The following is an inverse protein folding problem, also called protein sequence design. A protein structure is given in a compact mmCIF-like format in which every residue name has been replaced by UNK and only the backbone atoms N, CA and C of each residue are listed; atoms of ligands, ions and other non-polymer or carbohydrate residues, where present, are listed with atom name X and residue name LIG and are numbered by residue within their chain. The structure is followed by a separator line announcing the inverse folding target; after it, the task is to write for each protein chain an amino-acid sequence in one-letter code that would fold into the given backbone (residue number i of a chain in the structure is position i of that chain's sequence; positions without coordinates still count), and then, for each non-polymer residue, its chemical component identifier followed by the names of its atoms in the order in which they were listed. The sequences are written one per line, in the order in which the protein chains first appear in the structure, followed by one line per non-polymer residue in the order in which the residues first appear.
data_IF_288551107026
#
_entry.id   IF_288551107026
#
_cell.length_a   1.000
_cell.length_b   1.000
_cell.length_c   1.000
_cell.angle_alpha   90.00
_cell.angle_beta   90.00
_cell.angle_gamma   90.00
#
_symmetry.space_group_name_H-M   'P 1'
#
loop_
_entity.id
_entity.type
_entity.pdbx_description
1 polymer ?
#
# COMPACT_ATOMS: atom_id res chain seq x y z
N UNK A 1 0.10 -48.80 0.96
CA UNK A 1 0.25 -48.01 -0.29
C UNK A 1 0.59 -46.95 0.54
N UNK A 2 -0.38 -46.03 1.76
CA UNK A 2 -0.22 -45.06 2.35
C UNK A 2 1.18 -44.51 3.22
N UNK A 3 2.10 -45.73 3.57
CA UNK A 3 3.02 -45.44 4.49
C UNK A 3 4.46 -45.57 3.05
N UNK A 4 4.28 -46.11 1.77
CA UNK A 4 5.01 -46.32 1.43
C UNK A 4 5.02 -44.70 0.67
N UNK A 5 3.91 -43.90 0.35
CA UNK A 5 3.97 -42.60 -0.32
C UNK A 5 4.42 -41.60 0.77
N UNK A 6 4.22 -41.85 1.87
CA UNK A 6 4.91 -41.15 3.27
C UNK A 6 6.44 -41.20 3.63
N UNK A 7 7.13 -42.42 3.32
CA UNK A 7 8.41 -42.76 3.02
C UNK A 7 8.82 -41.90 1.63
N UNK A 8 7.89 -41.96 0.64
CA UNK A 8 8.77 -41.35 -0.41
C UNK A 8 8.53 -39.86 -0.65
N UNK A 9 8.03 -39.00 0.55
CA UNK A 9 7.71 -38.28 0.62
C UNK A 9 8.80 -37.46 1.68
N UNK A 10 8.91 -38.17 2.63
CA UNK A 10 10.20 -37.94 3.55
C UNK A 10 11.54 -37.83 2.63
N UNK A 11 11.79 -38.96 1.57
CA UNK A 11 12.86 -39.27 1.10
C UNK A 11 13.15 -38.01 0.06
N UNK A 12 12.49 -37.64 -0.33
CA UNK A 12 12.34 -36.62 -1.21
C UNK A 12 12.68 -34.90 -0.86
N UNK A 13 12.39 -35.09 0.61
CA UNK A 13 12.54 -33.76 1.48
C UNK A 13 14.03 -33.96 2.38
N UNK A 14 14.87 -35.42 2.41
CA UNK A 14 16.16 -35.46 2.50
C UNK A 14 17.30 -34.76 1.21
N UNK A 15 16.87 -34.62 0.43
CA UNK A 15 17.88 -34.40 -0.72
C UNK A 15 17.32 -32.71 -1.10
N UNK A 16 17.18 -31.98 -0.28
CA UNK A 16 16.87 -30.25 -1.01
C UNK A 16 17.40 -29.57 -2.24
N UNK A 17 16.65 -29.64 -3.23
CA UNK A 17 17.13 -28.88 -4.38
C UNK A 17 18.00 -27.88 -4.13
N UNK A 18 19.29 -27.88 -4.62
CA UNK A 18 20.19 -26.15 -4.16
C UNK A 18 19.97 -25.16 -4.90
N UNK A 19 18.56 -25.42 -6.12
CA UNK A 19 18.07 -24.03 -6.34
C UNK A 19 17.01 -23.16 -5.81
N UNK A 20 16.60 -23.87 -4.85
CA UNK A 20 15.24 -23.39 -4.88
C UNK A 20 15.70 -23.40 -3.54
N UNK A 21 16.70 -24.18 -2.85
CA UNK A 21 17.43 -23.83 -1.22
C UNK A 21 18.04 -22.21 -1.65
N UNK A 22 18.19 -22.06 -2.64
CA UNK A 22 19.18 -20.84 -3.00
C UNK A 22 18.25 -19.78 -3.47
N UNK A 23 17.14 -19.86 -3.93
CA UNK A 23 15.85 -18.85 -4.64
C UNK A 23 15.26 -18.37 -3.16
N UNK A 24 15.15 -19.40 -2.29
CA UNK A 24 14.59 -19.36 -0.91
C UNK A 24 15.20 -18.44 0.01
N UNK A 25 16.26 -19.03 0.06
CA UNK A 25 17.01 -17.92 1.07
C UNK A 25 17.01 -16.28 0.37
N UNK A 26 17.51 -16.38 -1.01
CA UNK A 26 17.24 -14.79 -1.53
C UNK A 26 16.04 -13.75 -1.23
N UNK A 27 15.15 -15.09 -1.52
CA UNK A 27 13.34 -14.00 -1.00
C UNK A 27 13.22 -13.70 0.29
N UNK A 28 13.83 -14.63 1.65
CA UNK A 28 13.80 -14.38 2.73
C UNK A 28 14.73 -13.43 3.00
N UNK A 29 15.57 -12.83 2.45
CA UNK A 29 16.46 -11.85 2.58
C UNK A 29 15.75 -10.56 2.31
N UNK A 30 15.55 -10.83 0.75
CA UNK A 30 14.52 -9.98 0.08
C UNK A 30 13.85 -9.28 1.20
N UNK A 31 12.46 -10.18 1.52
CA UNK A 31 11.53 -9.61 2.39
C UNK A 31 11.83 -8.97 3.66
N UNK A 32 13.29 -9.46 4.43
CA UNK A 32 13.31 -8.51 5.34
C UNK A 32 13.81 -7.45 5.26
N UNK A 33 14.63 -7.34 4.67
CA UNK A 33 15.17 -6.03 3.51
C UNK A 33 13.83 -5.06 3.28
N UNK A 34 13.05 -5.85 2.58
CA UNK A 34 11.84 -5.10 2.38
C UNK A 34 11.22 -4.06 3.12
N UNK A 35 10.42 -5.16 4.45
CA UNK A 35 10.05 -4.34 5.80
C UNK A 35 11.23 -3.42 6.75
N UNK A 36 12.45 -3.54 6.33
CA UNK A 36 13.09 -2.93 7.59
C UNK A 36 13.11 -1.42 6.99
N UNK A 37 12.59 -0.50 6.04
CA UNK A 37 12.83 0.59 5.82
C UNK A 37 11.25 0.91 6.12
N UNK A 38 10.47 0.67 6.51
CA UNK A 38 9.13 0.54 6.73
C UNK A 38 9.13 0.60 8.19
N UNK A 39 9.75 -0.09 9.00
CA UNK A 39 9.77 0.04 10.55
C UNK A 39 10.41 0.54 10.90
N UNK A 40 11.76 1.42 10.20
CA UNK A 40 11.89 2.16 10.81
C UNK A 40 11.47 3.62 10.45
N UNK A 41 10.98 3.92 9.33
CA UNK A 41 10.59 5.09 8.90
C UNK A 41 9.09 5.21 10.02
N UNK A 42 8.40 4.50 10.77
CA UNK A 42 7.65 4.40 11.71
C UNK A 42 8.45 4.99 12.92
N UNK A 43 9.42 4.06 13.17
CA UNK A 43 9.75 4.64 14.23
C UNK A 43 10.81 5.63 14.61
N UNK A 44 11.22 6.49 13.55
CA UNK A 44 12.20 7.66 13.79
C UNK A 44 10.98 8.98 13.58
N UNK A 45 9.83 8.94 12.19
CA UNK A 45 8.70 9.73 12.76
C UNK A 45 8.06 10.08 13.99
N UNK A 46 7.86 8.79 14.92
CA UNK A 46 7.36 8.13 15.93
C UNK A 46 5.86 9.22 16.10
N UNK A 47 5.07 8.91 15.38
CA UNK A 47 3.48 9.44 14.88
C UNK A 47 3.60 8.23 13.87
N UNK A 48 1.91 7.76 13.47
CA UNK A 48 1.75 6.91 12.75
C UNK A 48 0.81 7.03 11.67
N UNK A 49 0.79 8.43 11.34
CA UNK A 49 0.60 9.67 10.36
C UNK A 49 0.62 8.83 9.07
N UNK A 50 -0.34 9.22 8.31
CA UNK A 50 -0.26 9.00 6.71
C UNK A 50 -0.29 7.20 6.48
N UNK A 51 -0.11 6.34 7.68
CA UNK A 51 -1.19 5.04 7.57
C UNK A 51 -1.96 4.96 7.68
N UNK A 52 -2.91 3.99 6.60
CA UNK A 52 -4.60 3.82 6.55
C UNK A 52 -4.52 2.83 7.51
N UNK A 53 -5.78 2.93 8.79
CA UNK A 53 -6.32 2.06 9.58
C UNK A 53 -6.88 1.12 8.79
N UNK A 54 -7.18 1.06 7.88
CA UNK A 54 -7.55 -0.01 7.08
C UNK A 54 -6.65 -0.67 6.41
N UNK A 55 -5.67 -0.31 6.08
CA UNK A 55 -4.29 -0.80 5.07
C UNK A 55 -3.92 -2.31 6.23
N UNK A 56 -3.89 -1.41 7.86
CA UNK A 56 -3.15 -2.04 8.36
C UNK A 56 -4.12 -3.27 9.28
N UNK A 57 -5.63 -2.72 9.18
CA UNK A 57 -6.26 -4.26 9.99
C UNK A 57 -6.33 -5.10 8.78
N UNK A 58 -7.11 -4.59 7.40
CA UNK A 58 -6.88 -6.01 6.22
C UNK A 58 -5.64 -6.62 6.00
N UNK A 59 -4.81 -6.03 5.84
CA UNK A 59 -3.46 -6.47 6.06
C UNK A 59 -2.72 -7.36 7.03
N UNK A 60 -3.14 -7.25 7.97
CA UNK A 60 -2.89 -8.12 9.45
C UNK A 60 -3.91 -9.33 9.47
N UNK A 61 -4.84 -9.01 9.48
CA UNK A 61 -5.74 -9.90 9.25
C UNK A 61 -5.79 -11.31 8.28
N UNK A 62 -5.51 -10.27 6.91
CA UNK A 62 -4.79 -11.67 5.67
C UNK A 62 -3.48 -11.99 6.06
N UNK A 63 -2.95 -11.26 6.58
CA UNK A 63 -1.49 -11.92 7.07
C UNK A 63 -1.94 -13.23 8.09
N UNK A 64 -2.96 -13.28 9.02
CA UNK A 64 -2.72 -13.79 10.01
C UNK A 64 -3.55 -15.34 9.21
N UNK A 65 -4.62 -15.24 8.25
CA UNK A 65 -5.06 -16.28 7.76
C UNK A 65 -4.19 -16.96 6.75
N UNK A 66 -3.28 -15.98 6.03
CA UNK A 66 -2.40 -16.39 4.84
C UNK A 66 -1.11 -17.41 6.15
N UNK A 67 -0.86 -16.98 7.35
CA UNK A 67 0.00 -17.88 7.64
C UNK A 67 -0.67 -19.43 8.51
N UNK A 68 -1.78 -19.06 9.24
CA UNK A 68 -2.40 -20.35 9.47
C UNK A 68 -3.19 -21.37 8.48
N UNK A 69 -3.36 -20.98 7.04
CA UNK A 69 -3.29 -21.78 5.58
C UNK A 69 -2.07 -21.89 5.82
N UNK A 70 -0.88 -21.33 5.68
CA UNK A 70 0.06 -22.71 5.18
C UNK A 70 0.69 -23.57 6.72
N UNK A 71 0.47 -23.31 7.45
CA UNK A 71 0.60 -24.49 8.19
C UNK A 71 -0.08 -25.72 8.55
N UNK A 72 -1.51 -25.62 8.07
CA UNK A 72 -2.80 -26.31 8.08
C UNK A 72 -2.96 -27.00 6.51
N UNK A 73 -1.78 -26.33 5.52
CA UNK A 73 -2.58 -27.39 4.39
C UNK A 73 -1.65 -28.90 4.26
N UNK A 74 -2.26 -29.41 3.86
CA UNK A 74 -1.81 -31.10 3.39
C UNK A 74 -0.57 -31.64 3.38
N UNK A 75 0.32 -30.90 2.13
CA UNK A 75 1.64 -30.80 2.09
C UNK A 75 2.43 -30.00 3.54
N UNK A 76 2.36 -29.25 3.83
CA UNK A 76 3.13 -28.54 4.96
C UNK A 76 2.77 -29.71 6.09
N UNK A 77 1.79 -29.79 6.42
CA UNK A 77 1.53 -30.77 7.73
C UNK A 77 2.31 -32.40 7.55
N UNK A 78 2.38 -32.83 6.24
CA UNK A 78 3.21 -34.16 5.80
C UNK A 78 4.68 -33.65 5.96
N UNK A 79 5.31 -32.58 5.65
CA UNK A 79 6.42 -32.02 5.88
C UNK A 79 7.07 -31.79 7.36
N UNK A 80 6.66 -31.16 7.96
CA UNK A 80 6.68 -30.96 9.36
C UNK A 80 6.45 -32.61 9.99
N UNK A 81 5.68 -33.58 9.58
CA UNK A 81 5.84 -34.89 10.22
C UNK A 81 7.30 -35.87 9.82
N UNK A 82 7.45 -35.32 8.72
CA UNK A 82 9.24 -35.97 7.94
C UNK A 82 10.40 -35.54 9.07
N UNK A 83 9.66 -34.26 9.61
CA UNK A 83 10.99 -33.52 10.49
C UNK A 83 10.87 -34.38 11.62
N UNK A 84 10.51 -35.32 12.47
CA UNK A 84 11.09 -36.13 13.30
C UNK A 84 11.55 -37.27 12.75
N UNK A 85 11.62 -37.29 11.78
CA UNK A 85 13.13 -38.47 11.02
C UNK A 85 14.43 -38.15 9.86
N UNK A 86 14.19 -36.52 9.85
CA UNK A 86 15.16 -36.07 9.15
C UNK A 86 16.19 -35.22 10.15
N UNK A 87 17.19 -35.39 9.12
CA UNK A 87 18.58 -34.58 9.62
C UNK A 87 17.99 -33.24 10.12
N UNK A 88 18.76 -32.17 10.93
CA UNK A 88 18.27 -30.72 11.43
C UNK A 88 18.02 -29.94 10.17
N UNK A 89 19.39 -29.71 9.30
CA UNK A 89 19.02 -29.34 8.21
C UNK A 89 18.51 -29.53 6.71
N UNK A 90 18.22 -30.50 6.64
CA UNK A 90 16.84 -31.01 5.83
C UNK A 90 15.85 -30.86 6.16
N UNK A 91 15.54 -31.04 7.51
CA UNK A 91 13.98 -30.43 7.63
C UNK A 91 13.86 -28.75 7.70
N UNK A 92 15.13 -28.07 8.38
CA UNK A 92 15.17 -26.30 8.27
C UNK A 92 14.99 -26.09 6.55
N UNK A 93 15.50 -26.58 5.63
CA UNK A 93 15.31 -26.67 4.28
C UNK A 93 13.87 -26.86 3.89
N UNK A 94 13.51 -27.77 4.08
CA UNK A 94 11.86 -28.29 3.78
C UNK A 94 10.70 -27.58 4.33
N UNK A 95 11.28 -26.79 5.32
CA UNK A 95 10.61 -25.63 6.06
C UNK A 95 10.46 -24.40 5.76
N UNK A 96 11.66 -23.90 5.27
CA UNK A 96 11.99 -22.96 4.67
C UNK A 96 10.45 -21.85 4.12
N UNK A 97 9.48 -22.18 3.15
CA UNK A 97 8.44 -21.58 3.01
C UNK A 97 7.52 -20.88 4.00
N UNK A 98 7.22 -22.06 4.96
CA UNK A 98 6.92 -21.62 6.18
C UNK A 98 7.45 -20.68 7.09
N UNK A 99 8.76 -20.65 7.66
CA UNK A 99 9.39 -20.16 7.99
C UNK A 99 9.09 -18.31 6.83
N UNK A 100 9.35 -18.56 5.42
CA UNK A 100 9.69 -16.67 5.04
C UNK A 100 8.10 -16.62 5.36
N UNK A 101 6.75 -17.17 5.27
CA UNK A 101 5.49 -16.95 5.63
C UNK A 101 5.25 -16.59 6.82
N UNK A 102 6.08 -16.95 7.76
CA UNK A 102 6.13 -16.31 9.51
C UNK A 102 7.45 -15.03 9.81
N UNK A 103 8.27 -15.44 8.93
CA UNK A 103 8.68 -13.69 8.75
C UNK A 103 8.06 -12.63 8.40
N UNK A 104 7.25 -13.19 7.23
CA UNK A 104 6.46 -11.68 6.66
C UNK A 104 5.17 -11.67 7.98
N UNK A 105 4.55 -12.56 8.42
CA UNK A 105 3.67 -12.40 9.31
C UNK A 105 4.20 -11.50 10.78
N UNK A 106 5.12 -11.90 11.46
CA UNK A 106 5.58 -11.53 12.48
C UNK A 106 6.22 -9.91 11.82
N UNK A 107 6.63 -9.65 10.51
CA UNK A 107 6.81 -7.90 10.26
C UNK A 107 5.63 -7.38 10.25
N UNK A 108 4.70 -7.82 9.70
CA UNK A 108 2.89 -7.35 9.16
C UNK A 108 2.32 -6.69 10.99
N UNK A 109 2.75 -7.86 11.72
CA UNK A 109 2.51 -7.49 13.11
C UNK A 109 3.34 -6.88 13.65
N UNK A 110 4.30 -6.78 13.62
CA UNK A 110 5.12 -5.49 14.05
C UNK A 110 4.65 -4.17 13.44
N UNK A 111 4.44 -4.00 12.19
CA UNK A 111 3.69 -2.85 11.77
C UNK A 111 2.45 -2.19 12.85
N UNK A 112 1.80 -3.30 12.67
CA UNK A 112 -0.16 -3.55 13.61
C UNK A 112 1.05 -2.74 15.45
N UNK A 113 1.70 -3.27 15.79
CA UNK A 113 2.26 -3.14 16.64
C UNK A 113 2.76 -1.46 16.84
N UNK A 114 3.91 -1.13 16.03
CA UNK A 114 4.33 0.36 16.02
C UNK A 114 3.02 1.55 15.50
N UNK A 115 2.09 0.58 14.93
CA UNK A 115 0.82 1.50 14.70
C UNK A 115 0.18 1.93 15.61
N UNK A 116 -0.06 1.04 16.70
CA UNK A 116 -0.69 1.37 17.77
C UNK A 116 0.00 1.99 19.03
N UNK A 117 1.27 1.48 18.96
CA UNK A 117 2.26 2.63 20.17
C UNK A 117 2.45 3.93 19.85
N UNK A 118 2.34 4.16 17.87
CA UNK A 118 2.73 5.85 17.61
C UNK A 118 1.49 6.12 17.47
N UNK A 119 0.42 5.64 17.86
CA UNK A 119 -1.15 6.55 17.33
C UNK A 119 -0.84 7.48 18.35
N UNK A 120 -0.20 8.23 18.14
CA UNK A 120 -0.32 9.57 19.12
C UNK A 120 -0.70 10.74 18.27
N UNK A 121 -2.20 10.85 18.05
CA UNK A 121 -2.55 12.43 17.30
C UNK A 121 -2.51 13.28 18.19
N UNK A 122 -2.06 13.22 19.56
CA UNK A 122 -2.60 14.80 20.38
C UNK A 122 -1.26 15.18 20.60
N UNK A 123 -0.37 14.54 20.26
CA UNK A 123 1.26 15.09 20.34
C UNK A 123 2.45 14.76 19.27
N UNK A 124 1.64 14.96 17.85
CA UNK A 124 2.02 15.34 16.78
C UNK A 124 2.81 16.28 16.45
N UNK A 125 4.47 16.15 16.90
CA UNK A 125 5.08 17.63 16.32
C UNK A 125 4.94 17.63 14.58
N UNK A 126 3.97 18.11 14.23
CA UNK A 126 3.26 18.16 12.39
C UNK A 126 2.99 19.67 12.91
N UNK A 127 3.47 20.40 11.59
CA UNK A 127 3.11 21.82 11.37
C UNK A 127 1.26 22.04 10.85
N UNK A 128 0.97 22.86 11.48
CA UNK A 128 -0.44 23.13 11.50
C UNK A 128 -1.50 22.49 10.12
N UNK A 129 -0.77 23.10 8.90
CA UNK A 129 -0.45 23.19 7.71
C UNK A 129 -0.67 21.69 7.16
N UNK A 130 -0.43 20.69 7.56
CA UNK A 130 -0.46 19.37 7.61
C UNK A 130 -1.36 18.47 8.41
N UNK A 131 -1.89 19.00 9.47
CA UNK A 131 -3.28 17.96 10.46
C UNK A 131 -4.05 18.22 9.16
N UNK A 132 -5.03 16.89 9.19
CA UNK A 132 -6.41 16.80 8.50
C UNK A 132 -7.28 17.42 9.37
N UNK A 133 -8.39 18.08 8.66
CA UNK A 133 -9.30 18.55 9.37
C UNK A 133 -10.39 17.86 10.59
N UNK A 134 -9.99 16.64 10.28
CA UNK A 134 -10.73 15.14 10.89
C UNK A 134 -10.00 14.03 11.21
N UNK A 135 -9.23 13.79 12.26
CA UNK A 135 -8.25 12.99 12.16
C UNK A 135 -9.11 11.67 13.07
N UNK A 136 -8.74 10.26 11.88
CA UNK A 136 -9.33 9.25 13.22
C UNK A 136 -8.83 9.20 14.17
N UNK A 137 -10.26 9.04 15.33
CA UNK A 137 -10.09 9.35 16.86
C UNK A 137 -9.47 8.05 17.26
N UNK A 138 -9.43 7.83 18.14
CA UNK A 138 -8.21 7.14 19.25
C UNK A 138 -9.41 5.74 19.00
N UNK A 139 -10.36 6.03 19.18
CA UNK A 139 -11.58 4.98 18.69
C UNK A 139 -11.25 4.11 17.14
N UNK A 140 -10.94 4.48 16.62
CA UNK A 140 -10.40 4.16 15.18
C UNK A 140 -9.40 2.68 15.50
N UNK A 141 -7.46 3.60 16.03
CA UNK A 141 -6.71 2.56 16.51
C UNK A 141 -7.23 1.44 17.55
N UNK A 142 -8.16 1.57 18.46
CA UNK A 142 -8.47 0.48 19.35
C UNK A 142 -9.79 -0.65 18.46
N UNK A 143 -10.55 0.27 18.07
CA UNK A 143 -10.81 -0.54 17.02
C UNK A 143 -10.22 -1.56 16.26
N UNK A 144 -9.34 -1.26 15.69
CA UNK A 144 -8.29 -1.92 14.53
C UNK A 144 -7.81 -2.64 15.36
N UNK A 145 -6.76 -2.65 16.15
CA UNK A 145 -6.23 -3.43 17.34
C UNK A 145 -7.24 -4.39 18.07
N UNK A 146 -8.03 -3.96 18.11
CA UNK A 146 -9.30 -5.54 18.91
C UNK A 146 -9.87 -6.24 17.86
N UNK A 147 -10.16 -5.42 16.92
CA UNK A 147 -10.48 -6.60 15.91
C UNK A 147 -9.61 -7.49 15.32
N UNK A 148 -8.10 -7.37 14.76
CA UNK A 148 -7.00 -8.06 14.58
C UNK A 148 -7.05 -8.98 15.51
N UNK A 149 -6.99 -8.54 17.03
CA UNK A 149 -6.26 -9.30 18.22
C UNK A 149 -7.60 -10.60 18.43
N UNK A 150 -8.99 -10.37 18.10
CA UNK A 150 -10.43 -11.31 17.94
C UNK A 150 -10.04 -12.05 16.72
N UNK A 151 -10.02 -11.75 15.35
CA UNK A 151 -9.33 -12.18 14.46
C UNK A 151 -8.40 -13.09 14.76
N UNK A 152 -7.16 -13.09 15.50
CA UNK A 152 -6.07 -13.98 15.77
C UNK A 152 -6.50 -15.08 16.49
N UNK A 153 -6.92 -14.25 17.53
CA UNK A 153 -7.49 -15.64 18.78
C UNK A 153 -8.33 -16.39 17.97
N UNK A 154 -9.40 -15.92 17.52
CA UNK A 154 -10.49 -17.39 17.02
C UNK A 154 -9.50 -18.31 15.71
N UNK A 155 -8.86 -17.22 14.87
CA UNK A 155 -8.28 -18.61 14.12
C UNK A 155 -7.14 -19.64 14.61
N UNK A 156 -7.08 -18.69 15.84
CA UNK A 156 -5.73 -20.03 16.36
C UNK A 156 -6.81 -20.87 17.07
N UNK A 157 -7.79 -20.20 18.14
CA UNK A 157 -9.04 -21.20 18.73
C UNK A 157 -9.15 -22.45 17.68
N UNK A 158 -9.95 -21.92 16.40
CA UNK A 158 -10.69 -22.56 15.48
C UNK A 158 -9.60 -23.38 14.96
N UNK A 159 -8.22 -23.33 14.68
CA UNK A 159 -7.28 -24.18 13.99
C UNK A 159 -6.43 -25.39 15.14
N UNK A 160 -6.60 -24.67 16.32
CA UNK A 160 -6.54 -25.82 17.64
C UNK A 160 -7.91 -26.83 17.01
N UNK A 161 -9.21 -26.65 17.25
CA UNK A 161 -9.84 -27.10 17.26
C UNK A 161 -10.31 -28.32 16.10
N UNK A 162 -9.71 -27.86 15.06
CA UNK A 162 -9.86 -28.44 13.31
C UNK A 162 -8.39 -29.66 13.50
N UNK A 163 -7.37 -29.24 14.27
CA UNK A 163 -6.15 -29.43 14.71
C UNK A 163 -6.30 -30.83 15.33
N UNK A 164 -7.45 -30.98 16.30
CA UNK A 164 -6.97 -31.79 17.21
C UNK A 164 -8.63 -32.73 17.43
N UNK A 165 -9.57 -31.94 17.43
CA UNK A 165 -11.37 -32.78 17.44
C UNK A 165 -11.64 -32.90 16.25
N UNK A 166 -11.54 -31.87 15.22
CA UNK A 166 -12.10 -32.14 13.61
C UNK A 166 -11.06 -32.26 12.85
N UNK A 167 -10.54 -33.82 12.81
CA UNK A 167 -9.32 -33.46 11.94
C UNK A 167 -9.32 -33.89 10.42
N UNK A 168 -10.55 -34.29 10.21
CA UNK A 168 -11.43 -34.67 8.89
C UNK A 168 -12.17 -33.44 7.75
N UNK A 169 -11.94 -32.33 8.40
CA UNK A 169 -12.08 -31.47 8.13
C UNK A 169 -11.00 -29.96 8.03
N UNK A 170 -10.35 -30.48 8.64
CA UNK A 170 -8.79 -29.45 8.50
C UNK A 170 -8.53 -28.83 7.16
N UNK A 171 -8.25 -29.65 5.78
CA UNK A 171 -8.20 -29.44 4.79
C UNK A 171 -9.10 -28.37 4.48
N UNK A 172 -10.40 -28.27 4.65
CA UNK A 172 -11.74 -27.75 4.20
C UNK A 172 -11.40 -26.10 5.10
N UNK A 173 -10.84 -26.38 6.31
CA UNK A 173 -10.49 -24.95 7.17
C UNK A 173 -9.09 -24.63 6.54
N UNK A 174 -8.52 -25.47 6.30
CA UNK A 174 -7.14 -24.49 5.82
C UNK A 174 -7.32 -23.73 4.06
N UNK A 175 -8.32 -24.27 3.18
CA UNK A 175 -8.90 -23.69 2.11
C UNK A 175 -9.62 -22.70 2.37
N UNK A 176 -10.37 -22.85 3.48
CA UNK A 176 -11.20 -21.18 4.14
C UNK A 176 -10.20 -20.25 4.51
N UNK A 177 -9.41 -20.55 4.86
CA UNK A 177 -7.71 -19.42 5.58
C UNK A 177 -7.34 -19.06 4.43
N UNK A 178 -7.12 -19.87 3.29
CA UNK A 178 -6.63 -19.30 1.80
C UNK A 178 -7.87 -18.34 1.26
N UNK A 179 -8.65 -18.45 1.11
CA UNK A 179 -9.47 -18.10 0.59
C UNK A 179 -9.44 -16.05 1.07
N UNK A 180 -10.20 -16.46 2.55
CA UNK A 180 -10.26 -15.52 3.51
C UNK A 180 -8.98 -14.90 3.44
N UNK A 181 -8.07 -15.20 3.18
CA UNK A 181 -6.54 -14.50 3.34
C UNK A 181 -6.80 -13.78 1.59
N UNK A 182 -6.83 -14.38 0.43
CA UNK A 182 -7.04 -13.57 -0.99
C UNK A 182 -8.53 -12.67 -0.85
N UNK A 183 -9.40 -12.68 -0.39
CA UNK A 183 -10.71 -12.02 0.06
C UNK A 183 -9.96 -10.58 0.37
N UNK A 184 -9.21 -10.82 1.75
CA UNK A 184 -8.87 -10.05 2.62
C UNK A 184 -7.78 -8.51 1.52
N UNK A 185 -7.31 -9.46 0.75
CA UNK A 185 -6.39 -8.90 -0.11
C UNK A 185 -6.59 -8.44 -0.75
N UNK A 186 -7.89 -8.96 -2.18
CA UNK A 186 -8.46 -7.97 -3.11
C UNK A 186 -9.07 -6.78 -2.57
N UNK A 187 -10.10 -7.04 -1.00
CA UNK A 187 -10.82 -5.61 -0.67
C UNK A 187 -9.83 -4.96 -0.40
N UNK A 188 -8.12 -4.98 -0.24
CA UNK A 188 -7.59 -3.93 -0.10
C UNK A 188 -7.41 -3.43 -1.49
N UNK A 189 -6.80 -4.28 -2.35
CA UNK A 189 -6.01 -3.74 -3.67
C UNK A 189 -7.21 -3.40 -4.88
N UNK A 190 -8.16 -3.83 -4.54
CA UNK A 190 -9.29 -3.44 -5.92
C UNK A 190 -9.68 -1.86 -5.70
N UNK A 191 -9.92 -1.31 -4.49
CA UNK A 191 -10.22 -0.27 -4.61
C UNK A 191 -9.11 0.96 -5.11
N UNK A 192 -7.83 0.63 -4.41
CA UNK A 192 -6.82 1.46 -5.18
C UNK A 192 -6.21 1.66 -6.73
N UNK A 193 -6.78 0.36 -7.29
CA UNK A 193 -6.75 -0.08 -8.73
C UNK A 193 -8.16 1.10 -9.19
N UNK A 194 -8.83 0.32 -8.53
CA UNK A 194 -10.34 1.59 -9.03
C UNK A 194 -10.03 2.94 -9.00
N UNK A 195 -9.55 3.58 -7.98
CA UNK A 195 -9.09 4.91 -7.35
C UNK A 195 -7.82 5.67 -8.05
N UNK A 196 -6.70 4.84 -8.67
CA UNK A 196 -5.82 5.22 -9.61
C UNK A 196 -6.82 5.27 -11.42
N UNK A 197 -7.24 4.12 -11.37
CA UNK A 197 -7.96 3.97 -12.60
C UNK A 197 -8.93 5.77 -12.73
N UNK A 198 -9.55 5.87 -11.76
CA UNK A 198 -10.20 7.20 -11.95
C UNK A 198 -9.47 8.31 -12.20
N UNK A 199 -8.77 8.63 -10.99
CA UNK A 199 -7.94 9.74 -10.67
C UNK A 199 -6.93 9.94 -12.19
N UNK A 200 -6.36 9.35 -12.65
CA UNK A 200 -5.44 9.32 -13.82
C UNK A 200 -4.27 9.55 -13.52
N UNK A 201 -3.71 9.72 -12.39
CA UNK A 201 -2.79 10.07 -12.14
C UNK A 201 -1.94 8.95 -10.50
N UNK A 202 -0.78 8.54 -10.56
CA UNK A 202 -0.04 7.23 -9.77
C UNK A 202 -0.06 8.65 -8.41
N UNK A 203 0.00 9.27 -7.71
CA UNK A 203 -0.19 10.35 -6.19
C UNK A 203 0.99 9.48 -5.97
N UNK A 204 1.43 9.45 -4.48
CA UNK A 204 2.28 8.86 -3.31
C UNK A 204 2.96 7.76 -3.87
N UNK A 205 2.38 6.93 -4.73
CA UNK A 205 2.86 5.07 -5.09
C UNK A 205 4.01 5.78 -5.60
N UNK A 206 5.33 4.26 -5.00
CA UNK A 206 6.64 4.31 -5.34
C UNK A 206 6.41 3.37 -6.46
N UNK A 207 6.54 3.55 -7.51
CA UNK A 207 6.91 2.83 -8.96
C UNK A 207 8.28 1.73 -8.79
N UNK A 208 9.53 2.56 -8.39
CA UNK A 208 10.57 1.33 -8.01
C UNK A 208 10.38 0.28 -7.01
N UNK A 209 9.37 0.59 -5.74
CA UNK A 209 9.11 -0.69 -5.30
C UNK A 209 8.32 -1.98 -5.60
N UNK A 210 7.26 -0.81 -6.49
CA UNK A 210 6.72 -2.33 -7.40
C UNK A 210 7.09 -2.92 -8.57
N UNK A 211 8.15 -2.21 -9.57
CA UNK A 211 9.23 -2.75 -10.27
C UNK A 211 9.73 -3.90 -9.46
N UNK A 212 10.45 -3.69 -8.39
CA UNK A 212 11.03 -4.82 -7.32
C UNK A 212 10.11 -5.87 -6.60
N UNK A 213 8.79 -5.51 -6.31
CA UNK A 213 7.89 -6.61 -5.42
C UNK A 213 7.18 -7.53 -6.57
N UNK A 214 6.89 -6.90 -7.45
CA UNK A 214 5.95 -7.70 -8.82
C UNK A 214 6.26 -9.14 -8.87
N UNK A 215 7.58 -8.47 -9.44
CA UNK A 215 8.80 -9.94 -10.46
C UNK A 215 8.79 -10.70 -8.70
N UNK A 216 9.07 -10.45 -7.59
CA UNK A 216 9.36 -11.06 -6.46
C UNK A 216 8.27 -11.54 -5.85
N UNK A 217 7.18 -11.37 -6.22
CA UNK A 217 5.85 -11.83 -5.67
C UNK A 217 5.10 -13.01 -6.58
N UNK A 218 5.42 -13.06 -7.66
CA UNK A 218 5.58 -13.84 -8.47
C UNK A 218 6.45 -15.18 -8.78
N UNK A 219 7.92 -14.87 -8.70
CA UNK A 219 8.40 -15.69 -7.96
C UNK A 219 8.55 -16.36 -6.28
N UNK A 220 7.68 -16.22 -5.53
CA UNK A 220 7.98 -16.59 -4.53
C UNK A 220 5.88 -17.32 -4.32
N UNK A 221 5.76 -16.89 -4.88
CA UNK A 221 4.21 -17.58 -5.68
C UNK A 221 4.55 -19.08 -6.02
N UNK A 222 5.95 -19.23 -7.56
CA UNK A 222 6.28 -20.11 -8.06
C UNK A 222 7.24 -21.00 -7.02
N UNK A 223 8.22 -20.67 -5.81
CA UNK A 223 8.62 -21.26 -5.19
C UNK A 223 7.46 -22.12 -4.24
N UNK A 224 6.36 -21.67 -3.91
CA UNK A 224 5.15 -22.37 -2.83
C UNK A 224 4.52 -23.33 -3.53
N UNK A 225 4.45 -22.88 -4.92
CA UNK A 225 3.96 -24.08 -5.77
C UNK A 225 5.20 -25.19 -6.03
N UNK A 226 6.05 -25.01 -6.46
CA UNK A 226 7.19 -25.96 -6.45
C UNK A 226 7.25 -26.84 -5.25
N UNK A 227 7.16 -26.40 -3.68
CA UNK A 227 7.01 -27.04 -2.76
C UNK A 227 6.18 -27.64 -2.46
N UNK A 228 4.76 -26.80 -2.49
CA UNK A 228 3.61 -27.76 -2.25
C UNK A 228 2.80 -28.24 -3.19
N UNK A 229 3.30 -28.05 -4.75
CA UNK A 229 2.02 -28.75 -5.86
C UNK A 229 0.79 -27.94 -5.77
N UNK A 230 -0.02 -28.74 -6.93
CA UNK A 230 -1.16 -28.75 -6.99
C UNK A 230 -2.07 -28.43 -5.48
N UNK A 231 -1.95 -29.27 -4.15
CA UNK A 231 -2.25 -29.20 -3.45
C UNK A 231 -2.43 -28.47 -2.57
N UNK A 232 -1.27 -27.15 -2.82
CA UNK A 232 -1.37 -25.82 -2.02
C UNK A 232 -1.80 -24.82 -2.64
N UNK A 233 -2.71 -24.69 -3.25
CA UNK A 233 -3.40 -23.68 -4.42
C UNK A 233 -4.12 -22.91 -3.60
N UNK A 234 -4.66 -22.89 -2.10
CA UNK A 234 -4.80 -22.18 -1.46
C UNK A 234 -3.91 -21.15 -0.94
N UNK A 235 -2.38 -21.41 -0.67
CA UNK A 235 -1.29 -20.94 0.05
C UNK A 235 -1.05 -20.09 -1.72
N UNK A 236 -0.28 -20.45 -2.44
CA UNK A 236 0.09 -19.99 -3.64
C UNK A 236 -0.86 -19.11 -4.42
N UNK A 237 -1.95 -19.74 -4.11
CA UNK A 237 -2.99 -18.47 -4.74
C UNK A 237 -3.45 -17.37 -4.59
N UNK A 238 -3.18 -17.01 -3.21
CA UNK A 238 -3.07 -15.73 -2.65
C UNK A 238 -2.01 -14.75 -3.33
N UNK A 239 -0.83 -15.65 -3.38
CA UNK A 239 0.23 -14.73 -3.60
C UNK A 239 0.55 -14.54 -5.52
N UNK A 240 -0.23 -15.29 -5.83
CA UNK A 240 -0.66 -15.20 -7.26
C UNK A 240 -1.51 -14.14 -7.65
N UNK A 241 -2.05 -14.37 -6.95
CA UNK A 241 -3.78 -13.07 -7.16
C UNK A 241 -2.90 -11.43 -6.45
N UNK A 242 -2.16 -11.60 -5.70
CA UNK A 242 -1.76 -10.42 -5.40
C UNK A 242 -0.62 -9.86 -6.56
N UNK A 243 0.17 -10.60 -6.54
CA UNK A 243 0.97 -9.82 -7.62
C UNK A 243 0.59 -9.53 -8.71
N UNK A 244 -0.91 -10.25 -9.29
CA UNK A 244 -1.50 -9.67 -10.86
C UNK A 244 -1.77 -8.74 -10.37
N UNK A 245 -2.88 -7.84 -8.76
CA UNK A 245 -3.31 -6.50 -8.71
C UNK A 245 -2.35 -6.15 -8.52
N UNK A 246 -1.02 -6.10 -8.21
CA UNK A 246 -0.11 -5.29 -8.02
C UNK A 246 0.60 -5.02 -9.30
N UNK A 247 0.64 -5.95 -10.39
CA UNK A 247 0.82 -5.77 -11.60
C UNK A 247 0.42 -4.68 -12.01
N UNK A 248 -0.97 -5.38 -12.53
CA UNK A 248 -2.02 -4.17 -12.96
C UNK A 248 -1.71 -2.55 -12.28
N UNK A 249 -1.94 -2.32 -11.18
CA UNK A 249 -1.38 -1.11 -10.26
C UNK A 249 -0.05 -0.51 -11.03
N UNK A 250 1.36 -1.32 -11.15
CA UNK A 250 2.04 -0.76 -11.61
C UNK A 250 1.89 -0.48 -13.04
N UNK A 251 1.38 -1.07 -13.92
CA UNK A 251 0.82 -1.15 -15.22
C UNK A 251 0.22 0.40 -15.40
N UNK A 252 -0.76 0.51 -15.10
CA UNK A 252 -1.72 1.31 -14.92
C UNK A 252 -0.91 3.13 -14.09
N UNK A 253 0.29 2.79 -13.28
CA UNK A 253 1.22 3.81 -12.72
C UNK A 253 2.25 3.91 -13.78
N UNK A 254 3.05 2.92 -14.60
CA UNK A 254 4.27 3.05 -15.49
C UNK A 254 3.05 4.21 -16.91
N UNK A 255 1.82 3.91 -16.94
CA UNK A 255 1.11 4.75 -18.43
C UNK A 255 0.50 6.02 -17.68
N UNK A 256 -0.12 6.01 -16.60
CA UNK A 256 -0.35 7.64 -16.70
C UNK A 256 1.31 8.57 -16.51
N UNK A 257 2.06 7.92 -15.80
CA UNK A 257 3.43 8.20 -15.31
C UNK A 257 3.99 8.95 -16.84
N UNK A 258 3.77 8.18 -18.20
CA UNK A 258 4.23 8.05 -19.22
C UNK A 258 3.43 9.63 -20.19
N UNK A 259 1.88 9.34 -19.64
CA UNK A 259 1.36 10.47 -20.63
C UNK A 259 1.76 11.46 -20.18
N UNK A 260 2.02 11.49 -18.28
CA UNK A 260 2.35 12.95 -17.94
C UNK A 260 3.57 13.52 -18.49
N UNK A 261 4.41 13.08 -18.71
CA UNK A 261 5.66 13.18 -19.26
C UNK A 261 5.58 13.74 -20.86
N UNK A 262 4.65 12.56 -22.03
CA UNK A 262 4.32 13.31 -23.25
C UNK A 262 3.73 14.25 -23.15
N UNK A 263 2.75 14.86 -22.29
CA UNK A 263 2.03 15.71 -22.39
C UNK A 263 2.54 16.82 -21.81
N UNK A 264 4.19 17.26 -22.40
CA UNK A 264 4.63 19.17 -22.26
C UNK A 264 4.11 19.55 -23.21
N UNK A 265 3.92 20.99 -22.65
CA UNK A 265 3.27 21.98 -23.37
C UNK A 265 3.73 22.60 -24.66
N UNK A 266 3.42 23.15 -25.43
CA UNK A 266 4.36 23.21 -26.54
C UNK A 266 5.25 24.03 -26.27
N UNK A 267 6.64 23.18 -26.50
CA UNK A 267 8.44 24.46 -26.71
C UNK A 267 8.16 25.43 -27.45
N UNK A 268 7.53 26.84 -26.55
CA UNK A 268 7.67 27.91 -27.51
C UNK A 268 9.31 27.98 -27.71
N UNK A 269 9.25 28.64 -29.14
CA UNK A 269 10.69 28.69 -29.50
C UNK A 269 11.22 29.79 -28.32
N UNK A 270 12.01 29.56 -27.95
CA UNK A 270 13.18 30.90 -27.09
C UNK A 270 13.98 31.50 -28.17
N UNK A 271 13.06 32.35 -28.31
CA UNK A 271 13.29 34.10 -28.83
C UNK A 271 14.42 34.36 -27.50
N UNK A 272 15.50 35.04 -27.62
CA UNK A 272 16.05 35.75 -26.77
C UNK A 272 15.73 37.15 -26.85
N UNK A 273 14.60 37.15 -26.17
CA UNK A 273 14.28 38.88 -26.08
C UNK A 273 14.74 39.19 -24.46
N UNK A 274 15.27 40.16 -24.70
CA UNK A 274 15.99 41.22 -23.20
C UNK A 274 14.80 41.46 -22.74
N UNK A 275 14.14 41.13 -21.56
CA UNK A 275 12.81 40.94 -21.48
C UNK A 275 13.10 42.02 -19.61
N UNK A 276 12.49 43.17 -19.45
CA UNK A 276 12.54 44.08 -18.58
C UNK A 276 12.41 42.91 -17.04
N UNK A 277 13.08 43.11 -16.30
CA UNK A 277 13.07 42.09 -14.95
C UNK A 277 11.96 42.56 -14.09
N UNK A 278 10.31 41.44 -14.29
CA UNK A 278 9.66 41.15 -13.46
C UNK A 278 9.51 41.58 -11.96
N UNK A 279 8.88 42.20 -11.60
CA UNK A 279 9.12 42.12 -9.76
C UNK A 279 8.41 41.06 -9.10
N UNK A 280 9.38 40.01 -8.07
CA UNK A 280 9.37 38.88 -7.88
C UNK A 280 7.85 39.22 -7.10
N UNK A 281 6.62 37.85 -7.16
CA UNK A 281 5.44 38.29 -6.58
C UNK A 281 5.61 37.34 -5.35
N UNK A 282 4.80 37.45 -4.35
CA UNK A 282 4.93 37.71 -3.00
C UNK A 282 4.19 36.05 -2.72
N UNK A 283 4.74 34.99 -2.29
CA UNK A 283 4.57 33.22 -2.42
C UNK A 283 3.39 33.07 -2.09
N UNK A 284 1.94 32.38 -3.17
CA UNK A 284 1.01 32.14 -2.68
C UNK A 284 0.99 30.41 -3.74
N UNK A 285 0.94 29.47 -2.73
CA UNK A 285 0.88 28.37 -3.98
C UNK A 285 -0.35 28.45 -4.47
N UNK A 286 -0.23 28.48 -6.04
CA UNK A 286 -1.38 28.08 -7.23
C UNK A 286 -0.52 27.30 -8.31
N UNK A 287 -1.57 26.60 -8.94
CA UNK A 287 -1.10 26.16 -10.30
C UNK A 287 -0.86 26.87 -11.47
N UNK A 288 0.66 26.80 -11.41
CA UNK A 288 1.70 27.89 -12.08
C UNK A 288 2.52 28.35 -11.84
N UNK A 289 3.23 28.02 -10.74
CA UNK A 289 4.10 29.21 -10.11
C UNK A 289 5.72 28.32 -10.90
N UNK A 290 5.49 27.43 -11.74
CA UNK A 290 6.84 27.23 -12.58
C UNK A 290 6.86 27.83 -14.00
N UNK A 291 5.98 29.02 -14.03
CA UNK A 291 5.76 29.64 -15.29
C UNK A 291 6.01 30.94 -15.07
N UNK A 292 6.00 31.09 -13.40
CA UNK A 292 6.09 32.62 -13.08
C UNK A 292 4.91 33.38 -13.00
N UNK A 293 3.54 32.48 -13.77
CA UNK A 293 2.18 33.06 -14.01
C UNK A 293 2.05 33.75 -12.51
N UNK A 294 1.19 34.93 -12.16
CA UNK A 294 0.35 35.28 -10.87
C UNK A 294 0.11 34.78 -10.37
N UNK A 295 0.15 34.16 -8.98
CA UNK A 295 -0.85 33.69 -7.86
C UNK A 295 -2.79 34.10 -8.13
N UNK A 296 -3.75 33.75 -7.90
CA UNK A 296 -5.58 33.84 -7.84
C UNK A 296 -5.46 35.75 -7.21
N UNK A 297 -6.08 35.72 -7.71
CA UNK A 297 -6.40 37.35 -6.93
C UNK A 297 -5.51 37.85 -7.28
N UNK A 298 -4.58 38.43 -8.69
CA UNK A 298 -3.84 39.60 -9.06
C UNK A 298 -4.85 40.63 -9.90
N UNK A 299 -4.67 41.58 -8.58
CA UNK A 299 -5.49 42.91 -9.09
C UNK A 299 -5.24 43.33 -10.85
N UNK A 300 -4.13 42.99 -11.41
CA UNK A 300 -3.82 43.47 -12.65
C UNK A 300 -3.13 42.44 -13.30
N UNK A 301 -4.11 41.63 -14.20
CA UNK A 301 -3.70 40.21 -14.88
C UNK A 301 -3.15 40.48 -16.27
N UNK A 302 -4.20 41.75 -16.94
CA UNK A 302 -3.64 42.45 -18.21
C UNK A 302 -2.31 42.90 -18.01
N UNK A 303 -1.39 42.88 -16.95
CA UNK A 303 -0.27 43.21 -16.88
C UNK A 303 0.88 41.84 -17.41
N UNK A 304 0.11 40.94 -16.63
CA UNK A 304 1.13 39.43 -17.01
C UNK A 304 0.83 38.70 -18.43
N UNK A 305 -0.38 38.71 -19.18
CA UNK A 305 -0.65 38.08 -20.48
C UNK A 305 0.17 39.29 -21.13
N UNK A 306 0.71 38.78 -22.86
CA UNK A 306 1.32 39.57 -23.76
C UNK A 306 0.11 39.37 -25.09
N UNK A 307 -0.84 38.63 -24.79
CA UNK A 307 -2.00 38.43 -25.95
C UNK A 307 -3.24 37.96 -24.82
N UNK A 308 -4.11 38.62 -25.97
CA UNK A 308 -5.81 38.54 -25.41
C UNK A 308 -5.93 37.01 -25.08
N UNK A 309 -6.12 36.29 -25.78
CA UNK A 309 -5.71 34.53 -25.58
C UNK A 309 -5.54 34.37 -24.24
N UNK A 310 -3.90 34.59 -23.73
CA UNK A 310 -3.12 34.23 -22.45
C UNK A 310 -4.07 34.76 -21.43
N UNK A 311 -4.78 36.24 -21.86
CA UNK A 311 -5.41 36.95 -21.02
C UNK A 311 -6.68 36.47 -20.39
N UNK A 312 -7.50 35.79 -21.48
CA UNK A 312 -8.84 35.01 -21.25
C UNK A 312 -7.89 33.17 -20.73
N UNK A 313 -7.08 32.89 -20.88
CA UNK A 313 -6.97 31.50 -19.94
C UNK A 313 -6.12 31.86 -18.71
N UNK A 314 -5.83 32.95 -18.41
CA UNK A 314 -5.18 33.54 -17.42
C UNK A 314 -6.56 33.61 -16.32
N UNK A 315 -7.45 34.73 -16.46
CA UNK A 315 -8.71 34.69 -16.04
C UNK A 315 -9.36 33.30 -15.75
N UNK A 316 -9.61 32.64 -16.80
CA UNK A 316 -10.28 31.12 -16.63
C UNK A 316 -9.60 30.00 -15.93
N UNK A 317 -8.01 30.73 -15.49
CA UNK A 317 -7.59 29.62 -14.59
C UNK A 317 -7.07 30.01 -13.36
N UNK A 318 -7.17 31.83 -13.06
CA UNK A 318 -7.76 32.08 -11.66
C UNK A 318 -9.21 31.75 -11.16
N UNK A 319 -9.98 31.96 -12.05
CA UNK A 319 -11.40 31.57 -11.65
C UNK A 319 -11.71 29.78 -11.00
N UNK A 320 -11.04 29.13 -12.09
CA UNK A 320 -11.17 28.04 -11.24
C UNK A 320 -10.37 27.42 -10.02
N UNK A 321 -9.29 28.22 -9.08
CA UNK A 321 -8.89 27.77 -8.11
C UNK A 321 -9.92 29.02 -7.25
N UNK A 322 -10.15 29.78 -7.74
CA UNK A 322 -11.86 30.22 -6.38
C UNK A 322 -12.37 29.44 -6.63
N UNK A 323 -12.80 28.63 -7.44
CA UNK A 323 -13.91 27.55 -7.11
C UNK A 323 -13.55 26.32 -6.20
N UNK A 324 -12.67 26.40 -6.18
CA UNK A 324 -11.57 25.31 -5.59
C UNK A 324 -11.22 25.56 -4.14
N UNK A 325 -11.24 26.87 -3.85
CA UNK A 325 -10.64 27.52 -2.31
C UNK A 325 -11.42 26.77 -1.01
N UNK A 326 -11.24 26.40 -0.53
CA UNK A 326 -11.47 25.73 0.41
C UNK A 326 -11.73 26.96 1.76
N UNK A 327 -10.25 27.35 1.62
CA UNK A 327 -10.01 28.50 2.81
C UNK A 327 -10.99 29.38 3.42
N UNK A 328 -11.87 29.34 4.74
CA UNK A 328 -13.25 29.93 5.30
C UNK A 328 -13.06 31.25 4.86
N UNK A 329 -12.24 32.34 4.66
CA UNK A 329 -11.97 33.76 4.49
C UNK A 329 -12.49 33.73 2.84
N UNK A 330 -11.81 32.61 1.98
CA UNK A 330 -11.59 33.19 0.42
C UNK A 330 -11.97 32.04 -0.31
N UNK A 331 -13.03 31.32 0.19
CA UNK A 331 -13.74 30.13 -0.83
C UNK A 331 -14.73 31.03 -0.94
N UNK A 332 -15.73 30.78 -2.45
CA UNK A 332 -16.65 31.37 -3.05
C UNK A 332 -17.67 31.97 -2.15
N UNK A 333 -18.21 32.82 -1.86
CA UNK A 333 -18.88 33.34 -1.17
C UNK A 333 -17.89 34.10 0.75
N UNK A 334 -17.21 34.37 1.10
CA UNK A 334 -16.49 33.84 2.12
C UNK A 334 -16.13 35.68 1.91
N UNK A 335 -15.96 36.13 3.44
CA UNK A 335 -15.22 37.49 3.82
C UNK A 335 -14.21 38.44 2.72
N UNK A 336 -13.42 37.13 2.30
CA UNK A 336 -12.13 37.59 1.19
C UNK A 336 -12.64 37.44 -0.18
N UNK A 337 -13.75 37.43 -0.44
CA UNK A 337 -14.30 36.90 -1.89
C UNK A 337 -13.86 38.72 -2.37
N UNK A 338 -13.14 38.89 -3.08
CA UNK A 338 -12.69 40.16 -4.07
C UNK A 338 -14.49 40.61 -5.12
N UNK A 339 -15.17 39.45 -5.05
CA UNK A 339 -16.39 39.60 -5.90
C UNK A 339 -17.69 39.96 -5.04
N UNK A 340 -17.48 39.65 -3.91
CA UNK A 340 -19.06 40.26 -3.30
C UNK A 340 -18.86 41.64 -2.90
N UNK A 341 -19.96 42.44 -3.61
CA UNK A 341 -20.20 43.30 -3.26
C UNK A 341 -20.75 44.07 -1.97
N UNK A 342 -20.22 44.30 -0.73
CA UNK A 342 -20.66 44.61 0.24
C UNK A 342 -21.45 45.81 0.04
N UNK A 343 -22.12 45.40 0.39
CA UNK A 343 -23.46 47.33 0.08
C UNK A 343 -23.69 47.25 0.81
N UNK A 344 -22.65 48.37 1.77
CA UNK A 344 -22.87 48.83 2.63
C UNK A 344 -23.51 50.37 2.53
N UNK A 345 -24.86 49.98 2.69
CA UNK A 345 -26.22 50.90 3.15
C UNK A 345 -27.33 49.93 3.83
N UNK A 346 -26.84 50.38 5.18
CA UNK A 346 -27.71 50.02 6.16
C UNK A 346 -27.60 51.47 6.97
N UNK A 347 -28.84 52.58 6.26
CA UNK A 347 -29.19 53.43 7.31
C UNK A 347 -30.05 53.16 8.21
N UNK A 348 -29.98 53.36 9.60
CA UNK A 348 -30.84 53.80 10.72
C UNK A 348 -31.49 52.76 10.90
#
# INVERSE_FOLDING_TARGET
MVATLFDDRCQELRSPGFLNLTISIIILVGLLVSYLPQHYRIVARGTSEGISPWFVLLGTTSATAGFANILTVPPSRRDIQCCSELGTFECAAGLLGIAQLGVQWISFALILVLFLVYFRYEDANVPDEELADDPPSKGTAIMVGSVCLIHGLLVIILTGVFSMALRDHLDFWANFLGVMAGALAGIQYVPQIWTTYHIKHVGSLSIPMMCIQTPGGFLFAGSLFARLGWEGWSTWGVFVLTALMQGVLLAMAIYYEFQEHHAEPPQSPRTSVDEPRRPNPIRTYSEGWEQGLPGPYTAHPERYADTEEELEHLQDREERQVERETRPLLRPGGIGDPRKNYNTTHDD
#
